data_IF_050847989493
#
_entry.id   IF_050847989493
#
_cell.length_a   1.000
_cell.length_b   1.000
_cell.length_c   1.000
_cell.angle_alpha   90.00
_cell.angle_beta   90.00
_cell.angle_gamma   90.00
#
_symmetry.space_group_name_H-M   'P 1'
#
loop_
_entity.id
_entity.type
_entity.pdbx_description
1 polymer ?
#
# COMPACT_ATOMS: atom_id res chain seq x y z
N UNK A 1 10.43 18.46 -13.31
CA UNK A 1 11.10 16.94 -13.13
C UNK A 1 10.00 16.33 -11.96
N UNK A 2 8.67 16.65 -11.42
CA UNK A 2 7.90 16.36 -10.61
C UNK A 2 7.30 14.51 -11.08
N UNK A 3 6.58 14.62 -12.18
CA UNK A 3 5.73 13.17 -12.56
C UNK A 3 6.99 12.30 -13.36
N UNK A 4 7.72 12.47 -13.41
CA UNK A 4 8.94 11.12 -13.61
C UNK A 4 9.46 9.89 -13.22
N UNK A 5 8.85 9.92 -12.03
CA UNK A 5 8.77 8.41 -11.12
C UNK A 5 7.56 8.19 -11.80
N UNK A 6 6.44 8.95 -11.57
CA UNK A 6 4.81 8.63 -11.58
C UNK A 6 5.11 8.17 -13.21
N UNK A 7 5.24 8.92 -14.04
CA UNK A 7 5.24 8.14 -15.49
C UNK A 7 6.13 6.99 -15.96
N UNK A 8 7.10 6.66 -15.20
CA UNK A 8 8.17 5.52 -15.49
C UNK A 8 7.21 4.32 -14.79
N UNK A 9 6.77 4.49 -13.83
CA UNK A 9 5.72 3.19 -13.19
C UNK A 9 4.21 2.69 -13.97
N UNK A 10 4.27 3.43 -14.44
CA UNK A 10 2.74 3.28 -15.41
C UNK A 10 2.81 3.09 -16.44
N UNK A 11 1.81 1.76 -16.64
CA UNK A 11 1.39 1.77 -18.55
C UNK A 11 0.49 2.51 -18.88
N UNK A 12 0.43 3.87 -19.39
CA UNK A 12 -1.37 4.44 -19.51
C UNK A 12 -2.09 3.50 -20.78
N UNK A 13 -1.41 2.51 -21.38
CA UNK A 13 -2.36 1.41 -22.28
C UNK A 13 -3.08 0.67 -21.69
N UNK A 14 -2.83 0.74 -20.29
CA UNK A 14 -3.82 -0.38 -19.54
C UNK A 14 -4.59 0.07 -18.55
N UNK A 15 -4.18 1.11 -18.10
CA UNK A 15 -4.58 1.81 -17.34
C UNK A 15 -5.51 3.18 -17.92
N UNK A 16 -6.91 3.63 -17.04
CA UNK A 16 -7.26 4.49 -17.40
C UNK A 16 -6.82 5.88 -16.60
N UNK A 17 -5.63 5.69 -16.06
CA UNK A 17 -5.10 7.10 -14.69
C UNK A 17 -4.70 7.81 -15.85
N UNK A 18 -4.89 9.20 -15.39
CA UNK A 18 -4.15 10.74 -16.08
C UNK A 18 -2.99 10.41 -15.92
N UNK A 19 -2.42 11.51 -17.24
CA UNK A 19 -1.26 11.46 -17.50
C UNK A 19 -0.62 12.78 -16.61
N UNK A 20 -1.22 13.92 -16.68
CA UNK A 20 -0.99 15.26 -16.57
C UNK A 20 -2.35 16.46 -16.09
N UNK A 21 -1.95 17.72 -15.27
CA UNK A 21 -3.40 18.34 -14.97
C UNK A 21 -2.74 19.13 -14.18
N UNK A 22 -3.34 20.50 -14.13
CA UNK A 22 -3.17 22.01 -13.42
C UNK A 22 -4.24 22.24 -12.87
N UNK A 23 -4.18 22.65 -11.41
CA UNK A 23 -4.90 23.36 -10.80
C UNK A 23 -5.73 24.63 -11.09
N UNK A 24 -6.90 24.62 -11.79
CA UNK A 24 -7.92 26.18 -12.60
C UNK A 24 -7.55 27.18 -11.18
N UNK A 25 -7.50 26.45 -9.62
CA UNK A 25 -8.24 27.43 -8.58
C UNK A 25 -7.12 27.87 -8.53
N UNK A 26 -6.79 29.23 -8.55
CA UNK A 26 -5.96 30.19 -8.03
C UNK A 26 -5.96 31.00 -6.54
N UNK A 27 -6.85 30.46 -5.85
CA UNK A 27 -6.86 31.08 -4.89
C UNK A 27 -6.76 29.97 -3.84
N UNK A 28 -7.13 28.86 -3.81
CA UNK A 28 -7.34 28.06 -3.08
C UNK A 28 -6.28 26.55 -3.15
N UNK A 29 -5.54 26.00 -2.33
CA UNK A 29 -4.92 24.50 -1.95
C UNK A 29 -6.04 23.66 -2.05
N UNK A 30 -6.01 22.57 -2.89
CA UNK A 30 -6.89 21.12 -2.67
C UNK A 30 -6.03 20.13 -2.11
N UNK A 31 -6.96 19.43 -1.63
CA UNK A 31 -6.62 18.17 -0.85
C UNK A 31 -7.51 17.07 -1.54
N UNK A 32 -6.97 15.81 -1.59
CA UNK A 32 -7.91 14.89 -2.11
C UNK A 32 -7.46 13.30 -1.21
N UNK A 33 -7.93 12.70 -0.49
CA UNK A 33 -8.48 11.02 0.39
C UNK A 33 -8.38 10.40 -0.66
N UNK A 34 -8.22 9.02 -1.16
CA UNK A 34 -8.75 7.92 -1.69
C UNK A 34 -8.73 7.05 -1.03
N UNK A 35 -9.27 6.27 -0.81
CA UNK A 35 -9.32 4.82 -0.50
C UNK A 35 -9.40 3.94 -1.71
N UNK A 36 -8.21 3.12 -0.67
CA UNK A 36 -7.45 2.33 -2.30
C UNK A 36 -7.23 1.28 -1.71
N UNK A 37 -8.09 0.19 -2.34
CA UNK A 37 -8.12 -1.26 -1.88
C UNK A 37 -7.18 -1.90 -2.97
N UNK A 38 -5.88 -1.69 -2.78
CA UNK A 38 -4.68 -2.83 -3.33
C UNK A 38 -4.71 -4.08 -3.04
N UNK A 39 -3.16 -4.79 -3.83
CA UNK A 39 -3.03 -5.97 -2.30
C UNK A 39 -3.54 -5.48 -0.91
N UNK A 40 -3.72 -4.35 -0.06
CA UNK A 40 -3.89 -4.27 1.12
C UNK A 40 -4.84 -2.81 0.91
N UNK A 41 -5.84 -2.72 1.77
CA UNK A 41 -6.74 -1.60 2.07
C UNK A 41 -5.66 -0.93 2.64
N UNK A 42 -5.50 0.55 2.19
CA UNK A 42 -4.98 2.19 2.46
C UNK A 42 -5.96 3.32 2.08
N UNK A 43 -5.00 4.06 2.48
CA UNK A 43 -5.86 5.62 1.77
C UNK A 43 -4.60 6.27 1.32
N UNK A 44 -4.33 7.01 0.24
CA UNK A 44 -3.49 7.92 -0.60
C UNK A 44 -4.17 9.60 -0.02
N UNK A 45 -3.74 9.91 0.70
CA UNK A 45 -3.80 11.19 1.44
C UNK A 45 -2.21 12.15 0.45
N UNK A 46 -3.11 12.81 -0.07
CA UNK A 46 -2.56 14.00 -1.12
C UNK A 46 -2.72 15.03 -0.95
N UNK A 47 -1.86 15.92 -1.50
CA UNK A 47 -2.06 17.73 -1.17
C UNK A 47 -1.22 18.37 -2.65
N UNK A 48 -2.43 19.30 -3.36
CA UNK A 48 -1.69 19.86 -4.29
C UNK A 48 -0.40 20.99 -3.51
N UNK A 49 0.48 20.72 -4.47
CA UNK A 49 1.94 21.61 -4.46
C UNK A 49 2.37 21.66 -5.65
N UNK A 50 3.08 22.68 -6.06
CA UNK A 50 3.88 23.10 -7.19
C UNK A 50 3.41 22.55 -8.73
N UNK A 51 1.95 22.51 -8.51
CA UNK A 51 0.78 21.55 -9.68
C UNK A 51 0.79 20.27 -9.69
N UNK A 52 1.76 19.25 -8.56
CA UNK A 52 1.16 18.10 -8.39
C UNK A 52 0.28 17.86 -7.15
N UNK A 53 0.42 16.46 -7.16
CA UNK A 53 -0.34 15.73 -5.63
C UNK A 53 0.87 15.30 -4.72
N UNK A 54 1.26 16.08 -3.59
CA UNK A 54 2.35 15.52 -2.97
C UNK A 54 1.98 14.00 -2.20
N UNK A 55 1.94 13.02 -2.22
CA UNK A 55 1.43 12.50 -2.12
C UNK A 55 1.65 11.03 -0.92
N UNK A 56 0.91 10.40 0.32
CA UNK A 56 1.21 9.08 1.56
C UNK A 56 0.29 8.43 1.43
N UNK A 57 0.98 7.20 1.32
CA UNK A 57 0.42 6.01 1.20
C UNK A 57 -0.03 5.57 3.20
N UNK A 58 -1.04 6.21 3.86
CA UNK A 58 -1.79 5.67 5.09
C UNK A 58 -2.47 4.63 5.40
N UNK A 59 -1.80 3.47 6.11
CA UNK A 59 -2.41 2.07 5.77
C UNK A 59 -3.49 1.74 6.62
N UNK A 60 -3.91 2.68 7.74
CA UNK A 60 -4.72 2.49 8.64
C UNK A 60 -6.09 3.79 8.23
N UNK A 61 -5.64 4.42 7.55
CA UNK A 61 -6.29 5.45 7.23
C UNK A 61 -5.98 6.37 8.14
N UNK A 62 -6.63 8.01 8.05
CA UNK A 62 -6.98 9.47 8.95
C UNK A 62 -7.30 8.80 10.54
N UNK A 63 -7.23 9.56 11.15
CA UNK A 63 -7.73 9.39 12.70
C UNK A 63 -8.13 11.01 13.03
N UNK A 64 -9.48 11.21 13.50
CA UNK A 64 -9.41 12.18 14.14
C UNK A 64 -9.74 12.67 15.57
N UNK A 65 -8.81 11.44 16.58
CA UNK A 65 -8.48 11.47 17.85
C UNK A 65 -7.15 11.63 17.53
N UNK A 66 -7.12 12.81 17.96
CA UNK A 66 -5.51 13.58 18.42
C UNK A 66 -4.23 12.70 18.87
N UNK A 67 -5.11 11.94 20.07
CA UNK A 67 -3.73 10.11 20.67
C UNK A 67 -3.62 9.48 19.77
N UNK A 68 -4.22 9.29 18.65
CA UNK A 68 -3.74 8.34 17.57
C UNK A 68 -3.24 8.76 16.92
N UNK A 69 -1.91 8.39 16.36
CA UNK A 69 -0.56 8.46 15.50
C UNK A 69 -1.11 7.64 14.07
N UNK A 70 -1.21 7.51 13.36
CA UNK A 70 -1.40 7.22 11.60
C UNK A 70 0.47 7.09 11.06
N UNK A 71 0.48 5.88 11.08
CA UNK A 71 1.81 6.08 9.85
C UNK A 71 1.43 6.42 8.70
N UNK A 72 2.18 7.60 7.99
CA UNK A 72 2.03 7.92 6.64
C UNK A 72 3.37 8.29 6.01
N UNK A 73 3.73 6.86 4.78
CA UNK A 73 4.56 6.76 3.59
C UNK A 73 4.55 7.54 2.93
N UNK A 74 5.53 8.16 2.66
CA UNK A 74 5.29 9.46 1.53
C UNK A 74 5.94 8.64 -0.08
N UNK A 75 5.18 8.17 -1.04
CA UNK A 75 4.96 8.66 -2.42
C UNK A 75 5.19 8.81 -3.54
N UNK A 76 5.55 8.79 -4.79
CA UNK A 76 5.47 9.42 -5.66
C UNK A 76 4.20 10.61 -5.71
N UNK A 77 5.23 11.83 -6.28
CA UNK A 77 3.67 12.31 -6.89
C UNK A 77 3.14 12.10 -7.80
N UNK A 78 1.74 12.73 -8.13
CA UNK A 78 0.86 12.19 -8.61
C UNK A 78 0.30 13.79 -9.71
N UNK A 79 -0.19 13.32 -10.62
CA UNK A 79 -0.68 14.16 -11.24
C UNK A 79 -1.63 15.14 -11.05
N UNK A 80 -1.87 16.53 -11.00
CA UNK A 80 -3.15 16.73 -10.48
C UNK A 80 -4.82 16.47 -10.51
N UNK A 81 -4.80 16.19 -12.10
CA UNK A 81 -5.98 15.08 -12.15
C UNK A 81 -6.57 13.97 -12.21
N UNK A 82 -5.00 12.94 -11.36
CA UNK A 82 -5.11 11.80 -10.28
C UNK A 82 -6.25 12.10 -9.14
N UNK A 83 -6.39 14.27 -8.82
CA UNK A 83 -8.07 14.10 -8.02
C UNK A 83 -9.37 13.28 -7.85
N UNK A 84 -9.80 13.23 -9.06
CA UNK A 84 -11.05 12.87 -9.19
C UNK A 84 -11.01 11.34 -9.62
N UNK A 85 -10.11 10.53 -9.83
CA UNK A 85 -9.86 9.30 -10.55
C UNK A 85 -10.48 8.62 -9.33
N UNK A 86 -11.56 8.04 -9.76
CA UNK A 86 -12.47 6.66 -9.60
C UNK A 86 -12.73 5.26 -10.71
N UNK A 87 -12.10 4.06 -9.89
CA UNK A 87 -11.93 3.12 -10.64
C UNK A 87 -12.00 1.64 -10.39
N UNK A 88 -11.54 0.99 -11.19
CA UNK A 88 -10.28 -0.02 -11.43
C UNK A 88 -9.19 0.04 -11.55
N UNK A 89 -7.76 -0.32 -11.42
CA UNK A 89 -6.45 -0.18 -11.61
C UNK A 89 -6.36 -1.41 -12.22
N UNK A 90 -5.47 -2.17 -12.86
CA UNK A 90 -5.88 -3.47 -13.39
C UNK A 90 -4.76 -4.02 -12.58
N UNK A 91 -5.34 -5.60 -12.00
CA UNK A 91 -4.64 -6.47 -11.52
C UNK A 91 -2.99 -6.82 -11.83
N UNK A 92 -1.90 -6.93 -11.39
CA UNK A 92 -0.58 -6.43 -12.16
C UNK A 92 -0.30 -5.36 -11.89
N UNK A 93 -0.58 -4.05 -12.30
CA UNK A 93 -0.08 -3.04 -12.69
C UNK A 93 0.06 -2.46 -11.24
N UNK A 94 0.98 -1.07 -11.55
CA UNK A 94 1.22 -0.89 -10.38
C UNK A 94 0.27 -0.05 -9.74
N UNK A 95 0.18 -0.19 -8.17
CA UNK A 95 -1.40 0.13 -7.86
C UNK A 95 -2.52 -0.52 -8.36
N UNK A 96 -2.52 -1.93 -8.68
CA UNK A 96 -3.65 -2.31 -8.72
C UNK A 96 -4.72 -2.15 -7.96
N UNK A 97 -5.97 -2.66 -7.58
CA UNK A 97 -7.29 -2.55 -7.20
C UNK A 97 -8.22 -1.32 -7.41
N UNK A 98 -8.95 -0.75 -6.60
CA UNK A 98 -10.10 -0.41 -6.55
C UNK A 98 -9.85 1.21 -6.10
N UNK A 99 -10.18 1.84 -6.73
CA UNK A 99 -10.19 3.15 -5.78
C UNK A 99 -11.58 4.02 -5.76
N UNK A 100 -11.38 4.68 -4.59
CA UNK A 100 -12.57 5.66 -4.63
C UNK A 100 -12.02 6.87 -4.10
N UNK A 101 -12.61 8.32 -4.00
CA UNK A 101 -12.49 9.37 -3.86
C UNK A 101 -12.72 9.76 -2.20
N UNK A 102 -12.22 9.07 -1.34
CA UNK A 102 -12.75 8.86 -0.07
C UNK A 102 -13.56 10.64 1.00
N UNK A 103 -12.43 11.46 0.48
CA UNK A 103 -13.01 12.91 1.08
C UNK A 103 -12.21 13.89 0.01
N UNK A 104 -12.52 14.88 -0.26
CA UNK A 104 -11.40 15.71 -0.42
C UNK A 104 -12.03 17.32 -0.27
N UNK A 105 -11.03 18.27 -0.55
CA UNK A 105 -11.77 19.94 -0.53
C UNK A 105 -10.55 20.88 -0.54
N UNK A 106 -10.60 21.60 0.10
CA UNK A 106 -9.46 22.91 0.23
C UNK A 106 -8.58 22.57 1.33
N UNK A 107 -7.26 23.30 1.40
CA UNK A 107 -6.79 23.18 2.86
C UNK A 107 -5.65 24.38 2.45
N UNK A 108 -5.50 24.45 4.10
CA UNK A 108 -4.21 25.73 3.97
C UNK A 108 -3.43 25.61 5.33
N UNK A 109 -2.45 26.38 5.31
CA UNK A 109 -1.32 26.14 6.35
C UNK A 109 -2.21 26.75 7.68
N UNK A 110 -2.02 26.41 8.97
CA UNK A 110 -2.47 26.54 10.33
C UNK A 110 -2.20 27.84 10.44
N UNK A 111 -0.91 28.63 10.23
CA UNK A 111 -0.49 30.05 10.09
C UNK A 111 -1.42 30.68 9.26
N UNK A 112 -1.71 31.70 9.18
CA UNK A 112 -2.39 32.71 8.57
C UNK A 112 -1.37 33.66 7.69
N UNK A 113 -1.57 32.90 6.29
CA UNK A 113 -0.91 33.64 5.19
C UNK A 113 -2.24 33.76 4.23
N UNK A 114 -1.70 35.10 3.72
CA UNK A 114 -2.77 35.71 2.60
C UNK A 114 -2.10 35.24 1.00
N UNK A 115 -2.84 34.44 0.76
CA UNK A 115 -2.90 34.07 -0.90
C UNK A 115 -2.02 33.26 -1.04
N UNK A 116 -2.72 31.69 -1.96
CA UNK A 116 -2.58 30.86 -2.12
C UNK A 116 -0.85 30.14 -2.63
N UNK A 117 0.21 31.29 -3.59
CA UNK A 117 1.45 30.93 -4.16
C UNK A 117 2.22 31.27 -2.88
N UNK A 118 1.96 32.41 -1.50
CA UNK A 118 2.63 32.41 -0.35
C UNK A 118 2.49 31.44 0.17
N UNK A 119 1.30 30.82 0.97
CA UNK A 119 0.28 29.55 1.28
C UNK A 119 1.92 28.33 1.02
N UNK A 120 1.40 28.46 -0.24
CA UNK A 120 2.16 26.74 -1.22
C UNK A 120 3.39 27.06 -0.69
N UNK A 121 4.05 28.30 -0.33
CA UNK A 121 5.45 28.24 -0.92
C UNK A 121 5.94 27.94 0.83
N UNK A 122 5.60 28.55 1.67
CA UNK A 122 5.28 28.42 3.40
C UNK A 122 5.21 26.68 3.36
N UNK A 123 3.99 26.15 2.87
CA UNK A 123 4.17 24.85 3.39
C UNK A 123 5.35 23.67 2.33
N UNK A 124 5.59 24.34 1.38
CA UNK A 124 7.16 23.50 0.84
C UNK A 124 7.92 23.50 1.42
N UNK A 125 8.08 24.36 2.59
CA UNK A 125 9.31 24.56 3.23
C UNK A 125 9.19 23.89 4.54
N UNK A 126 7.86 24.10 5.07
CA UNK A 126 7.72 23.02 5.66
C UNK A 126 7.62 21.63 5.50
N UNK A 127 7.15 20.97 4.58
CA UNK A 127 7.78 19.92 3.86
C UNK A 127 8.71 19.40 3.89
N UNK A 128 10.01 20.16 3.10
CA UNK A 128 11.27 20.29 3.19
C UNK A 128 12.05 19.91 4.58
N UNK A 129 11.69 20.78 5.79
CA UNK A 129 11.74 20.17 7.20
C UNK A 129 11.77 19.34 8.05
N UNK A 130 10.36 18.66 7.13
CA UNK A 130 9.88 17.63 7.78
C UNK A 130 8.75 17.60 8.94
N UNK A 131 8.04 18.86 8.90
CA UNK A 131 7.03 19.15 9.68
C UNK A 131 6.12 20.06 8.64
N UNK A 132 4.71 19.81 8.37
CA UNK A 132 4.08 20.17 7.93
C UNK A 132 2.77 20.10 8.57
N UNK A 133 2.68 21.21 8.60
CA UNK A 133 0.95 21.40 9.60
C UNK A 133 0.15 22.42 8.76
N UNK A 134 -1.23 21.61 8.75
CA UNK A 134 -2.23 22.21 7.62
C UNK A 134 -3.74 22.13 8.52
N UNK A 135 -4.44 23.11 7.72
CA UNK A 135 -5.79 22.83 8.54
C UNK A 135 -6.42 22.54 7.11
N UNK A 136 -7.36 21.48 7.11
CA UNK A 136 -8.30 20.44 6.25
C UNK A 136 -9.93 21.28 6.40
N UNK A 137 -10.25 21.00 4.95
CA UNK A 137 -11.39 21.98 4.98
C UNK A 137 -11.94 21.13 4.10
N UNK A 138 -12.39 19.20 4.16
CA UNK A 138 -12.92 18.41 3.40
C UNK A 138 -14.71 18.11 3.91
N UNK A 139 -15.17 17.68 3.15
CA UNK A 139 -16.56 16.88 3.27
C UNK A 139 -16.46 15.69 4.68
N UNK A 140 -15.25 15.08 5.03
CA UNK A 140 -15.39 13.99 6.52
C UNK A 140 -14.82 14.55 6.86
N UNK A 141 -13.41 15.23 6.82
CA UNK A 141 -12.40 15.79 7.70
C UNK A 141 -12.05 17.37 7.49
N UNK A 142 -12.26 17.49 8.94
CA UNK A 142 -12.08 19.19 8.92
C UNK A 142 -11.27 19.66 9.64
N UNK A 143 -10.66 20.56 10.33
CA UNK A 143 -9.73 21.15 11.55
C UNK A 143 -7.99 20.66 10.90
N UNK A 144 -6.99 21.00 11.68
CA UNK A 144 -5.96 20.99 11.99
C UNK A 144 -5.02 19.53 12.09
N UNK A 145 -4.30 19.29 11.05
CA UNK A 145 -3.45 17.91 11.28
C UNK A 145 -2.25 18.25 10.76
N UNK A 146 -1.00 17.49 11.37
CA UNK A 146 0.30 17.68 11.38
C UNK A 146 0.51 15.92 10.40
N UNK A 147 1.45 15.87 9.75
CA UNK A 147 2.88 15.48 8.80
C UNK A 147 3.94 15.74 9.41
N UNK A 148 4.15 14.95 10.12
CA UNK A 148 5.71 14.57 10.99
C UNK A 148 6.90 13.94 10.27
N UNK A 149 7.74 14.22 9.95
CA UNK A 149 8.97 13.02 9.11
C UNK A 149 9.54 12.35 10.14
N UNK A 150 9.40 11.30 10.23
CA UNK A 150 10.00 10.18 11.47
C UNK A 150 11.71 10.13 11.39
N UNK A 151 12.62 10.41 11.92
CA UNK A 151 13.85 9.85 11.99
C UNK A 151 13.96 8.76 12.70
N UNK A 152 14.71 7.50 12.21
CA UNK A 152 15.09 6.28 12.76
C UNK A 152 13.73 5.08 12.21
N UNK A 153 13.35 5.46 11.41
CA UNK A 153 12.22 4.44 10.58
C UNK A 153 12.78 4.33 9.40
N UNK A 154 12.08 3.85 7.75
CA UNK A 154 12.77 4.53 6.63
C UNK A 154 12.55 5.77 6.40
N UNK A 155 13.37 6.08 5.35
CA UNK A 155 13.98 7.35 5.03
C UNK A 155 12.15 8.15 4.05
N UNK A 156 11.33 7.34 3.71
CA UNK A 156 10.10 8.06 3.12
C UNK A 156 8.92 8.18 4.73
N UNK A 157 9.42 7.83 5.75
CA UNK A 157 8.49 7.65 6.70
C UNK A 157 7.92 8.87 7.85
N UNK A 158 6.59 9.31 7.86
CA UNK A 158 5.84 10.35 8.34
C UNK A 158 4.87 9.83 9.27
N UNK A 159 4.21 10.56 10.31
CA UNK A 159 3.08 10.37 11.06
C UNK A 159 2.41 11.72 10.49
N UNK A 160 0.90 10.88 10.46
CA UNK A 160 -0.23 12.44 10.10
C UNK A 160 -0.93 12.23 11.76
N UNK A 161 -0.98 12.85 12.28
CA UNK A 161 -1.54 13.37 13.77
C UNK A 161 -2.44 14.73 13.75
N UNK A 162 -4.05 14.43 14.24
CA UNK A 162 -4.79 15.11 14.35
C UNK A 162 -4.32 15.88 15.74
N UNK A 163 -4.23 16.86 15.36
CA UNK A 163 -4.73 18.58 16.45
C UNK A 163 -5.76 17.83 17.15
N UNK A 164 -5.24 18.69 18.37
CA UNK A 164 -6.64 18.82 19.62
C UNK A 164 -7.88 20.31 18.83
N UNK A 165 -8.91 20.54 18.24
CA UNK A 165 -9.26 21.48 17.63
C UNK A 165 -10.93 20.91 18.31
N UNK A 166 -11.56 22.02 17.57
CA UNK A 166 -13.15 21.43 17.90
C UNK A 166 -13.74 20.42 17.06
N UNK A 167 -13.11 19.95 15.60
CA UNK A 167 -13.10 18.76 15.06
C UNK A 167 -12.80 17.73 15.35
N UNK A 168 -11.86 17.61 16.62
CA UNK A 168 -11.40 16.78 17.19
C UNK A 168 -12.76 15.17 17.97
N UNK A 169 -12.33 13.98 17.41
CA UNK A 169 -13.68 12.98 17.82
C UNK A 169 -13.25 11.44 17.74
N UNK A 170 -12.72 10.78 18.96
CA UNK A 170 -12.64 9.53 19.14
C UNK A 170 -12.94 8.72 17.97
N UNK A 171 -14.87 8.87 17.72
CA UNK A 171 -15.39 8.08 16.67
C UNK A 171 -14.11 8.02 15.62
N UNK A 172 -14.26 6.57 14.91
CA UNK A 172 -13.67 6.06 13.88
C UNK A 172 -14.42 6.85 12.79
N UNK A 173 -13.61 7.60 11.62
CA UNK A 173 -14.01 8.50 10.60
C UNK A 173 -14.07 7.30 9.42
N UNK A 174 -12.91 6.46 9.20
CA UNK A 174 -13.09 5.37 8.40
C UNK A 174 -14.56 4.29 8.38
N UNK A 175 -15.47 4.67 9.01
CA UNK A 175 -16.04 3.76 8.93
C UNK A 175 -17.48 4.60 7.85
N UNK A 176 -17.34 5.52 7.40
CA UNK A 176 -17.29 6.38 6.68
C UNK A 176 -17.33 6.11 5.05
N UNK A 177 -17.48 4.44 4.40
CA UNK A 177 -16.69 3.92 3.81
C UNK A 177 -17.65 4.68 2.13
N UNK A 178 -18.35 5.34 1.75
CA UNK A 178 -18.76 6.23 0.45
C UNK A 178 -17.58 7.00 -0.04
N UNK A 179 -18.04 6.86 -1.13
CA UNK A 179 -17.31 8.16 -2.01
C UNK A 179 -17.93 9.41 -1.84
N UNK A 180 -17.00 10.48 -1.56
CA UNK A 180 -17.71 11.76 -2.00
C UNK A 180 -18.12 12.37 -2.98
N UNK A 181 -17.63 11.90 -4.02
CA UNK A 181 -18.09 11.94 -5.66
C UNK A 181 -19.35 11.03 -6.25
N UNK A 182 -19.06 9.80 -6.46
CA UNK A 182 -20.34 8.94 -6.62
C UNK A 182 -21.29 8.74 -5.98
N UNK A 183 -21.36 8.57 -4.17
CA UNK A 183 -21.73 7.68 -3.21
C UNK A 183 -21.69 6.75 -3.32
N UNK A 184 -20.71 6.02 -3.75
CA UNK A 184 -20.38 4.83 -3.92
C UNK A 184 -19.39 3.96 -2.68
N UNK A 185 -19.48 2.68 -2.81
CA UNK A 185 -18.32 2.24 -2.01
C UNK A 185 -17.48 1.77 -2.94
N UNK A 186 -16.32 0.62 -2.22
CA UNK A 186 -15.24 -0.06 -3.17
C UNK A 186 -16.30 -0.98 -3.70
N UNK A 187 -16.82 -1.48 -2.81
CA UNK A 187 -17.61 -2.93 -3.61
C UNK A 187 -18.62 -2.39 -4.44
N UNK A 188 -19.32 -1.53 -4.40
CA UNK A 188 -19.95 -1.30 -5.78
C UNK A 188 -19.76 -0.72 -6.18
N UNK A 189 -18.15 0.44 -6.40
CA UNK A 189 -17.69 0.35 -8.03
C UNK A 189 -17.03 -0.38 -8.76
N UNK A 190 -16.47 -2.24 -7.70
CA UNK A 190 -15.87 -3.19 -8.20
C UNK A 190 -17.08 -3.87 -9.30
N UNK A 191 -18.03 -3.90 -8.65
CA UNK A 191 -19.63 -4.61 -9.82
C UNK A 191 -20.26 -3.88 -10.70
N UNK A 192 -19.87 -2.42 -10.42
CA UNK A 192 -20.25 -1.39 -11.42
C UNK A 192 -19.42 -0.93 -12.94
N UNK A 193 -18.22 -1.31 -12.44
CA UNK A 193 -17.04 -1.03 -13.50
C UNK A 193 -17.00 -2.20 -14.29
N UNK A 194 -18.14 -2.25 -15.46
CA UNK A 194 -18.21 -3.21 -16.31
C UNK A 194 -17.34 -2.39 -17.67
N UNK A 195 -16.84 -1.12 -17.44
CA UNK A 195 -15.70 -0.62 -18.11
C UNK A 195 -14.34 -0.84 -17.77
N UNK A 196 -13.67 -1.92 -17.32
CA UNK A 196 -12.36 -1.83 -17.74
C UNK A 196 -12.13 -2.68 -19.11
N UNK A 197 -11.55 -1.47 -20.20
CA UNK A 197 -11.39 -2.03 -21.76
C UNK A 197 -10.48 -3.05 -21.29
N UNK A 198 -10.48 -4.19 -22.16
CA UNK A 198 -10.09 -5.00 -22.65
C UNK A 198 -9.47 -4.75 -24.06
N UNK A 199 -8.73 -4.56 -24.09
CA UNK A 199 -7.84 -4.68 -25.65
C UNK A 199 -7.71 -6.11 -25.80
N UNK A 200 -8.55 -6.85 -26.61
CA UNK A 200 -8.37 -8.01 -27.32
C UNK A 200 -8.05 -9.30 -26.77
N UNK A 201 -8.68 -10.17 -27.03
CA UNK A 201 -8.96 -11.56 -27.01
C UNK A 201 -7.44 -12.11 -28.07
N UNK A 202 -6.79 -13.24 -26.91
CA UNK A 202 -6.52 -14.59 -27.74
C UNK A 202 -6.91 -15.13 -27.00
N UNK A 203 -8.04 -16.05 -27.35
CA UNK A 203 -7.77 -17.86 -27.51
C UNK A 203 -8.41 -18.25 -26.12
N UNK A 204 -9.75 -18.31 -25.62
CA UNK A 204 -10.34 -19.70 -25.02
C UNK A 204 -9.53 -21.10 -25.34
N UNK A 205 -9.04 -22.00 -24.96
CA UNK A 205 -7.90 -23.46 -25.05
C UNK A 205 -8.17 -23.77 -23.51
N UNK A 206 -9.61 -24.21 -23.20
CA UNK A 206 -9.78 -25.04 -22.27
C UNK A 206 -8.74 -26.31 -22.27
N UNK A 207 -7.92 -26.84 -21.98
CA UNK A 207 -7.23 -27.61 -21.77
C UNK A 207 -8.06 -28.79 -19.97
N UNK A 208 -8.69 -29.48 -20.82
CA UNK A 208 -9.00 -30.11 -19.71
C UNK A 208 -7.49 -31.47 -19.40
N UNK A 209 -7.24 -30.95 -18.17
CA UNK A 209 -6.11 -32.19 -17.56
C UNK A 209 -6.88 -33.16 -16.75
N UNK A 210 -6.85 -34.40 -17.09
CA UNK A 210 -7.01 -35.72 -16.43
C UNK A 210 -6.42 -35.71 -14.99
N UNK A 211 -6.97 -36.56 -14.30
CA UNK A 211 -6.18 -36.91 -13.17
C UNK A 211 -5.49 -37.48 -13.03
N UNK A 212 -3.92 -37.62 -12.79
CA UNK A 212 -3.06 -38.14 -12.58
C UNK A 212 -2.83 -38.52 -11.48
N UNK A 213 -3.19 -40.46 -11.05
CA UNK A 213 -2.72 -41.31 -9.65
C UNK A 213 -1.66 -40.84 -9.14
N UNK A 214 -1.35 -40.63 -7.90
CA UNK A 214 -0.01 -40.37 -6.97
C UNK A 214 0.88 -42.00 -6.94
N UNK A 215 1.80 -41.40 -6.71
CA UNK A 215 2.89 -42.46 -5.71
C UNK A 215 3.67 -43.40 -6.75
N UNK A 216 4.89 -42.27 -7.37
CA UNK A 216 6.15 -43.09 -7.42
C UNK A 216 6.72 -43.08 -5.81
N UNK A 217 7.25 -44.28 -5.71
CA UNK A 217 7.98 -44.29 -4.13
C UNK A 217 9.46 -43.64 -3.91
N UNK A 218 9.42 -43.11 -3.11
CA UNK A 218 10.72 -41.95 -2.76
C UNK A 218 11.79 -42.68 -3.11
N UNK A 219 12.35 -43.68 -2.70
CA UNK A 219 13.41 -44.96 -3.28
C UNK A 219 14.09 -44.51 -4.79
N UNK A 220 12.72 -44.37 -5.50
CA UNK A 220 13.03 -44.14 -6.57
C UNK A 220 13.55 -42.99 -7.34
N UNK A 221 13.53 -41.78 -6.79
CA UNK A 221 13.96 -40.56 -6.84
C UNK A 221 15.44 -40.10 -6.53
N UNK A 222 16.08 -40.80 -5.41
CA UNK A 222 17.25 -40.98 -4.74
C UNK A 222 18.32 -41.14 -5.51
N UNK A 223 18.06 -42.67 -6.63
CA UNK A 223 18.98 -43.32 -7.46
C UNK A 223 19.93 -42.69 -8.40
N UNK A 224 19.09 -41.25 -8.67
CA UNK A 224 19.86 -40.39 -9.98
C UNK A 224 20.13 -39.43 -9.41
N UNK A 225 20.42 -39.39 -8.08
CA UNK A 225 20.94 -37.98 -7.55
C UNK A 225 22.36 -37.80 -7.75
N UNK A 226 22.77 -36.85 -8.52
CA UNK A 226 24.08 -36.74 -7.91
C UNK A 226 24.68 -35.92 -6.89
N UNK A 227 25.97 -36.29 -5.95
CA UNK A 227 25.94 -35.34 -4.99
C UNK A 227 26.97 -33.84 -4.99
N UNK A 228 25.57 -33.23 -4.82
CA UNK A 228 26.16 -31.78 -5.09
C UNK A 228 26.33 -31.17 -3.73
N UNK A 229 26.81 -29.59 -3.78
CA UNK A 229 27.04 -29.03 -2.50
C UNK A 229 25.41 -28.26 -1.76
N UNK A 230 25.50 -28.61 -0.29
CA UNK A 230 24.29 -28.13 -0.03
C UNK A 230 23.88 -26.52 -0.65
N UNK A 231 22.42 -26.52 -0.99
CA UNK A 231 22.20 -24.78 -1.27
C UNK A 231 21.88 -23.65 -0.59
N UNK A 232 22.83 -22.96 -1.25
CA UNK A 232 22.88 -21.60 -0.07
C UNK A 232 21.69 -20.69 -0.35
N UNK A 233 21.61 -19.50 0.51
CA UNK A 233 21.07 -18.43 0.05
C UNK A 233 19.52 -18.67 -0.10
N UNK A 234 18.99 -19.51 0.16
CA UNK A 234 17.84 -19.90 0.41
C UNK A 234 16.84 -19.46 1.67
N UNK A 235 15.64 -18.85 1.51
CA UNK A 235 15.05 -18.17 2.45
C UNK A 235 13.59 -18.57 2.79
N UNK A 236 13.59 -18.70 3.77
CA UNK A 236 12.21 -19.92 4.43
C UNK A 236 11.17 -19.09 4.11
N UNK A 237 10.36 -19.96 3.12
CA UNK A 237 8.64 -19.21 3.10
C UNK A 237 7.87 -18.43 3.88
N UNK A 238 7.77 -17.57 3.29
CA UNK A 238 6.83 -16.14 3.93
C UNK A 238 5.52 -16.76 3.86
N UNK A 239 4.67 -16.71 5.28
CA UNK A 239 3.44 -16.46 4.87
C UNK A 239 2.74 -15.26 4.26
N UNK A 240 1.94 -15.82 2.75
CA UNK A 240 1.22 -15.24 2.17
C UNK A 240 0.21 -14.86 3.17
N UNK A 241 -0.43 -13.36 3.50
CA UNK A 241 -1.43 -13.06 4.05
C UNK A 241 -2.80 -13.59 3.49
N UNK A 242 -3.63 -13.85 3.88
CA UNK A 242 -4.93 -14.05 3.07
C UNK A 242 -5.99 -13.35 4.20
N UNK A 243 -7.08 -13.22 3.08
CA UNK A 243 -8.06 -12.52 3.76
C UNK A 243 -9.06 -13.12 4.51
N UNK A 244 -9.19 -15.01 4.12
CA UNK A 244 -9.59 -15.69 4.59
C UNK A 244 -9.15 -17.35 4.42
N UNK A 245 -9.46 -17.99 5.56
CA UNK A 245 -8.80 -19.10 5.00
C UNK A 245 -9.40 -20.03 3.83
N UNK A 246 -8.96 -20.32 2.76
CA UNK A 246 -9.29 -21.13 1.69
C UNK A 246 -9.72 -22.75 1.97
N UNK A 247 -10.26 -23.71 1.01
CA UNK A 247 -10.31 -25.22 1.19
C UNK A 247 -9.28 -25.00 -0.44
N UNK A 248 -8.84 -26.14 -0.31
CA UNK A 248 -8.20 -26.67 -1.77
C UNK A 248 -8.10 -28.00 -1.72
N UNK A 249 -8.15 -29.13 -2.58
CA UNK A 249 -7.44 -30.64 -2.69
C UNK A 249 -5.97 -30.50 -2.16
N UNK A 250 -5.04 -29.58 -2.86
CA UNK A 250 -3.86 -29.84 -2.69
C UNK A 250 -3.12 -29.21 -1.60
N UNK A 251 -3.83 -28.76 -0.67
CA UNK A 251 -3.23 -27.87 0.39
C UNK A 251 -4.02 -29.20 1.81
N UNK A 252 -2.69 -28.50 3.09
CA UNK A 252 -3.02 -28.80 4.00
C UNK A 252 -2.96 -28.39 5.41
N UNK A 253 -3.53 -28.27 6.13
CA UNK A 253 -3.61 -27.16 7.15
C UNK A 253 -2.49 -27.49 8.36
N UNK A 254 -2.12 -26.43 9.26
CA UNK A 254 -1.60 -26.91 10.57
C UNK A 254 -2.07 -25.36 11.61
N UNK A 255 -1.75 -25.50 12.29
CA UNK A 255 -2.12 -24.67 13.43
C UNK A 255 -0.67 -23.63 13.47
N UNK A 256 -1.22 -22.51 13.66
CA UNK A 256 -0.34 -21.58 13.33
C UNK A 256 0.28 -21.35 14.83
N UNK A 257 1.23 -21.84 14.81
CA UNK A 257 2.44 -22.24 16.65
C UNK A 257 3.24 -20.62 16.15
N UNK A 258 3.34 -19.95 17.07
CA UNK A 258 3.81 -18.70 17.22
C UNK A 258 5.37 -19.12 17.69
N UNK A 259 6.75 -18.68 17.13
CA UNK A 259 7.78 -18.59 16.83
C UNK A 259 8.85 -18.68 16.18
N UNK A 260 10.13 -18.99 15.69
CA UNK A 260 11.04 -18.53 15.30
C UNK A 260 11.04 -19.38 13.74
N UNK A 261 11.04 -18.83 12.86
CA UNK A 261 10.80 -19.44 11.28
C UNK A 261 12.61 -19.45 10.90
N UNK A 262 13.09 -20.44 10.62
CA UNK A 262 14.41 -20.98 10.36
C UNK A 262 14.26 -22.31 8.99
N UNK A 263 15.43 -22.07 8.24
CA UNK A 263 15.83 -23.29 7.88
C UNK A 263 16.90 -24.15 8.00
N UNK A 264 16.36 -25.34 8.42
CA UNK A 264 17.64 -26.18 9.13
C UNK A 264 18.29 -27.05 7.64
N UNK A 265 19.90 -26.90 7.83
CA UNK A 265 21.14 -27.20 6.99
C UNK A 265 21.35 -28.98 7.53
N UNK A 266 21.12 -30.39 7.05
CA UNK A 266 22.08 -31.18 7.95
C UNK A 266 22.72 -31.67 6.84
N UNK A 267 24.04 -31.90 6.89
CA UNK A 267 25.08 -31.70 6.47
C UNK A 267 26.27 -32.94 7.13
N UNK A 268 26.60 -34.27 6.54
CA UNK A 268 26.96 -35.05 7.65
C UNK A 268 26.90 -35.35 8.92
N UNK A 269 25.58 -35.27 9.26
CA UNK A 269 25.56 -35.15 10.85
C UNK A 269 24.97 -33.69 12.00
N UNK A 270 25.87 -32.85 10.72
CA UNK A 270 25.94 -31.28 11.70
C UNK A 270 24.88 -30.28 10.51
N UNK A 271 24.48 -29.85 12.08
CA UNK A 271 22.93 -29.07 12.26
C UNK A 271 23.18 -27.75 12.02
N UNK A 272 22.50 -27.41 10.95
CA UNK A 272 22.84 -25.39 11.33
C UNK A 272 21.37 -24.43 11.17
N UNK A 273 21.25 -24.05 11.77
CA UNK A 273 19.81 -23.64 12.04
C UNK A 273 20.05 -21.82 11.55
N UNK A 274 19.40 -21.33 10.44
CA UNK A 274 19.47 -20.07 9.66
C UNK A 274 18.37 -19.40 10.08
N UNK A 275 18.22 -17.97 10.21
CA UNK A 275 17.26 -17.01 10.37
C UNK A 275 16.96 -16.42 8.91
N UNK A 276 15.79 -15.88 9.05
CA UNK A 276 15.35 -15.38 7.83
C UNK A 276 16.26 -14.50 7.01
N UNK A 277 17.44 -13.51 7.56
CA UNK A 277 18.16 -12.87 7.67
C UNK A 277 19.59 -13.66 7.37
N UNK A 278 19.89 -14.85 7.22
CA UNK A 278 20.67 -15.49 7.15
C UNK A 278 21.65 -15.53 8.68
N UNK A 279 21.25 -15.07 9.47
CA UNK A 279 21.71 -15.55 10.87
C UNK A 279 21.35 -16.91 11.45
N UNK A 280 23.17 -17.07 12.07
CA UNK A 280 22.87 -18.21 13.04
C UNK A 280 21.91 -18.09 13.89
N UNK A 281 21.46 -19.17 14.00
CA UNK A 281 20.30 -19.44 15.39
C UNK A 281 21.16 -20.68 16.00
N UNK A 282 22.31 -21.33 15.96
CA UNK A 282 22.75 -22.23 17.04
C UNK A 282 23.24 -21.69 18.25
N UNK A 283 23.85 -20.59 18.19
CA UNK A 283 24.05 -19.39 19.41
C UNK A 283 22.72 -19.36 20.49
N UNK A 284 21.38 -19.25 19.52
CA UNK A 284 19.92 -19.14 20.47
C UNK A 284 19.68 -20.91 20.81
N UNK A 285 19.53 -21.73 19.77
CA UNK A 285 19.07 -23.23 19.93
C UNK A 285 20.40 -23.90 19.84
N UNK A 286 21.00 -23.75 20.71
CA UNK A 286 21.64 -24.87 21.15
C UNK A 286 22.11 -25.99 21.03
N UNK A 287 22.68 -27.39 20.43
CA UNK A 287 22.49 -28.61 20.43
C UNK A 287 22.09 -29.11 21.97
N UNK A 288 21.45 -30.24 22.44
CA UNK A 288 21.38 -31.07 23.39
C UNK A 288 21.97 -32.32 22.95
N UNK A 289 22.85 -32.85 24.03
CA UNK A 289 23.33 -33.96 23.91
C UNK A 289 22.58 -35.21 24.58
#
# INVERSE_FOLDING_TARGET
MGLEKYNAKRDFNKTAEPKSGKSADKNKLLFVIQKHDASRLHYDFRLEMEGVLKSWAVPKGPSTDPKTKRLAMMVEDHPFDYRTFEGIIPKGEYGGGTVIVWDQGTYEPIEKIKGKKAQEKHLLEQLKSGSLKIKLHGEKLEGEFALVKTHGMAENSWLLIKHKDEFASVKDITKQEKSVLSDQTIAQVEKNSDQVWHSNKTDDARVKAKPEQGGKSEKALVKKGSNSKIPTGMKPMLATLVDEPFDDPDWQYEVKWDGYRALAFLNKGEVELLSRNNKSFNEKFYPIY
#
